data_IF_165180728661
#
_entry.id   IF_165180728661
#
_cell.length_a   1.000
_cell.length_b   1.000
_cell.length_c   1.000
_cell.angle_alpha   90.00
_cell.angle_beta   90.00
_cell.angle_gamma   90.00
#
_symmetry.space_group_name_H-M   'P 1'
#
loop_
_entity.id
_entity.type
_entity.pdbx_description
1 polymer ?
#
# COMPACT_ATOMS: atom_id res chain seq x y z
N UNK A 1 8.37 -1.22 14.72
CA UNK A 1 9.73 -1.69 14.65
C UNK A 1 10.31 -0.74 15.28
N UNK A 2 10.63 -0.84 16.85
CA UNK A 2 11.50 0.12 17.27
C UNK A 2 12.94 -0.48 17.61
N UNK A 3 14.02 -0.09 16.47
CA UNK A 3 15.43 -0.43 16.62
C UNK A 3 15.59 -0.31 18.21
N UNK A 4 17.02 -1.30 18.54
CA UNK A 4 17.78 -0.41 19.85
C UNK A 4 17.85 0.95 20.15
N UNK A 5 17.34 0.97 21.31
CA UNK A 5 17.32 2.40 21.75
C UNK A 5 19.50 2.96 21.90
N UNK A 6 19.40 4.07 21.84
CA UNK A 6 20.56 4.77 21.51
C UNK A 6 20.92 4.94 22.97
N UNK A 7 22.19 4.95 23.25
CA UNK A 7 22.47 5.14 24.58
C UNK A 7 23.85 6.25 24.56
N UNK A 8 23.87 6.54 23.42
CA UNK A 8 24.75 7.99 22.97
C UNK A 8 24.18 8.82 21.71
N UNK A 9 24.08 9.87 22.14
CA UNK A 9 23.85 11.06 21.44
C UNK A 9 24.98 12.03 20.91
N UNK A 10 25.08 12.48 19.57
CA UNK A 10 26.83 13.04 18.98
C UNK A 10 25.77 14.29 18.21
N UNK A 11 26.72 15.45 19.14
CA UNK A 11 26.56 16.68 18.66
C UNK A 11 27.79 17.43 17.81
N UNK A 12 27.61 18.17 16.67
CA UNK A 12 29.25 19.12 16.31
C UNK A 12 28.73 20.48 16.64
N UNK A 13 29.96 20.73 17.67
CA UNK A 13 30.01 22.21 17.77
C UNK A 13 30.72 22.78 16.61
N UNK A 14 29.88 23.72 15.72
CA UNK A 14 30.65 24.16 14.46
C UNK A 14 31.59 25.25 14.81
N UNK A 15 31.85 25.77 15.92
CA UNK A 15 32.73 27.01 16.52
C UNK A 15 33.64 26.22 16.62
N UNK A 16 34.27 24.88 17.06
CA UNK A 16 35.83 24.81 17.58
C UNK A 16 35.99 23.25 16.99
N UNK A 17 34.81 22.57 15.86
CA UNK A 17 35.16 21.27 15.07
C UNK A 17 35.36 20.44 16.25
N UNK A 18 34.80 20.49 17.14
CA UNK A 18 34.80 19.70 18.40
C UNK A 18 33.38 18.62 18.93
N UNK A 19 33.84 16.90 18.88
CA UNK A 19 32.59 16.19 18.80
C UNK A 19 32.35 16.23 20.49
N UNK A 20 30.80 16.50 20.72
CA UNK A 20 30.64 16.05 21.72
C UNK A 20 29.24 15.00 21.97
N UNK A 21 29.64 14.04 23.05
CA UNK A 21 28.91 12.94 23.19
C UNK A 21 27.57 13.07 23.98
N UNK A 22 26.89 12.85 24.07
CA UNK A 22 25.16 13.24 24.99
C UNK A 22 25.02 11.85 25.65
N UNK A 23 25.10 11.10 26.98
CA UNK A 23 24.34 10.26 27.58
C UNK A 23 22.43 10.49 27.61
N UNK A 24 22.12 10.05 26.49
CA UNK A 24 20.67 10.27 26.06
C UNK A 24 19.89 9.75 27.60
N UNK A 25 20.47 8.63 28.98
CA UNK A 25 19.52 8.28 29.59
C UNK A 25 19.87 9.49 31.44
N UNK A 26 21.07 9.87 31.05
CA UNK A 26 21.44 10.78 32.39
C UNK A 26 21.48 12.68 31.46
N UNK A 27 21.62 12.57 30.29
CA UNK A 27 21.34 14.04 29.76
C UNK A 27 22.90 15.28 29.63
N UNK A 28 23.43 13.91 30.52
CA UNK A 28 25.42 14.21 30.38
C UNK A 28 26.14 14.43 29.13
N UNK A 29 26.75 15.65 28.67
CA UNK A 29 27.23 15.71 28.35
C UNK A 29 28.56 15.87 27.77
N UNK A 30 30.14 15.03 27.45
CA UNK A 30 31.67 14.85 27.57
C UNK A 30 32.02 15.31 26.21
N UNK A 31 32.88 15.92 26.31
CA UNK A 31 33.89 16.42 25.25
C UNK A 31 34.59 15.25 24.57
N UNK A 32 34.62 14.84 23.24
CA UNK A 32 35.39 13.44 22.72
C UNK A 32 36.39 13.88 22.26
N UNK A 33 37.43 13.05 22.69
CA UNK A 33 39.09 13.22 21.86
C UNK A 33 39.13 12.55 20.95
N UNK A 34 39.98 12.95 19.43
CA UNK A 34 40.33 12.05 18.93
C UNK A 34 41.26 10.51 19.15
N UNK A 35 40.88 9.91 19.18
CA UNK A 35 42.31 8.38 19.24
C UNK A 35 42.96 8.35 19.00
N UNK A 36 44.89 8.32 19.02
CA UNK A 36 45.69 7.78 18.01
C UNK A 36 45.80 6.91 17.90
N UNK A 37 45.11 6.52 16.73
CA UNK A 37 44.68 5.26 15.99
C UNK A 37 44.79 5.55 14.63
N UNK A 38 45.16 4.47 14.06
CA UNK A 38 45.12 4.08 12.14
C UNK A 38 43.54 4.50 11.34
N UNK A 39 42.74 3.95 12.24
CA UNK A 39 41.66 4.27 12.06
C UNK A 39 41.05 5.67 12.77
N UNK A 40 39.94 6.31 12.42
CA UNK A 40 39.39 7.45 13.06
C UNK A 40 38.27 6.68 14.31
N UNK A 41 38.59 6.98 15.46
CA UNK A 41 38.26 6.54 16.38
C UNK A 41 38.27 8.11 17.68
N UNK A 42 36.53 7.97 18.15
CA UNK A 42 36.89 9.21 18.97
C UNK A 42 36.69 8.40 20.58
N UNK A 43 37.26 9.15 21.40
CA UNK A 43 36.42 7.99 23.37
C UNK A 43 36.18 9.38 23.96
N UNK A 44 35.40 9.29 24.68
CA UNK A 44 35.11 9.73 26.13
C UNK A 44 35.85 9.07 27.19
N UNK A 45 35.73 9.53 28.84
CA UNK A 45 36.14 8.94 29.64
C UNK A 45 34.70 9.43 30.54
N UNK A 46 34.57 7.91 31.06
CA UNK A 46 33.20 8.50 31.88
C UNK A 46 33.47 7.60 33.52
N UNK A 47 33.21 8.28 34.25
CA UNK A 47 34.44 7.65 35.68
C UNK A 47 35.51 6.65 35.83
N UNK A 48 35.93 7.52 34.75
CA UNK A 48 37.81 6.74 34.68
C UNK A 48 37.94 5.78 33.65
N UNK A 49 36.77 5.35 32.77
CA UNK A 49 36.80 4.01 31.69
C UNK A 49 36.92 4.88 30.87
N UNK A 50 37.46 4.42 29.71
CA UNK A 50 37.82 4.96 28.13
C UNK A 50 36.33 4.33 27.15
N UNK A 51 35.60 5.12 26.93
CA UNK A 51 34.72 4.61 25.98
C UNK A 51 35.01 4.99 24.55
N UNK A 52 35.36 3.85 23.43
CA UNK A 52 35.40 4.56 21.93
C UNK A 52 34.35 4.29 21.32
N UNK A 53 34.51 5.24 19.93
CA UNK A 53 33.19 5.49 19.49
C UNK A 53 33.66 5.27 17.56
N UNK A 54 33.60 4.07 16.85
CA UNK A 54 34.14 4.41 16.01
C UNK A 54 33.29 5.55 14.54
N UNK A 55 33.75 6.03 13.53
CA UNK A 55 33.36 7.08 12.85
C UNK A 55 32.04 6.79 12.14
N UNK A 56 32.21 5.36 11.81
CA UNK A 56 30.78 4.84 11.41
C UNK A 56 29.90 4.79 11.99
N UNK A 57 30.01 4.38 13.20
CA UNK A 57 28.84 4.85 14.24
C UNK A 57 28.46 6.31 15.02
N UNK A 58 28.83 6.91 14.41
CA UNK A 58 29.08 8.61 14.32
C UNK A 58 27.95 9.02 13.45
N UNK A 59 28.78 8.63 12.23
CA UNK A 59 27.92 8.64 10.66
C UNK A 59 26.49 8.15 10.58
N UNK A 60 26.42 6.78 10.83
CA UNK A 60 25.38 6.35 11.44
C UNK A 60 24.37 6.73 12.44
N UNK A 61 24.34 7.49 13.37
CA UNK A 61 23.77 8.16 14.31
C UNK A 61 22.76 9.47 13.31
N UNK A 62 24.23 10.22 12.89
CA UNK A 62 23.31 11.17 12.04
C UNK A 62 22.39 10.72 11.05
N UNK A 63 22.77 9.69 10.11
CA UNK A 63 22.14 9.24 9.23
C UNK A 63 20.74 8.89 9.69
N UNK A 64 21.04 8.38 11.01
CA UNK A 64 19.40 8.21 11.61
C UNK A 64 18.73 9.37 12.32
N UNK A 65 19.34 10.51 12.78
CA UNK A 65 18.63 11.49 12.60
C UNK A 65 18.14 12.25 11.36
N UNK A 66 18.77 12.14 10.48
CA UNK A 66 18.03 12.87 9.44
C UNK A 66 17.23 12.06 9.01
N UNK A 67 16.79 10.80 9.48
CA UNK A 67 15.84 9.67 8.67
C UNK A 67 14.69 10.04 9.42
N UNK A 68 14.99 10.36 11.11
CA UNK A 68 13.97 10.49 11.78
C UNK A 68 13.28 11.94 11.82
N UNK A 69 14.02 12.68 11.32
CA UNK A 69 13.54 14.03 10.68
C UNK A 69 12.78 13.89 9.54
N UNK A 70 12.99 12.96 8.80
CA UNK A 70 12.30 12.89 7.46
C UNK A 70 11.33 11.43 7.60
N UNK A 71 11.27 11.00 8.78
CA UNK A 71 10.54 9.71 9.17
C UNK A 71 8.66 10.11 8.77
N UNK A 72 8.03 10.67 8.89
CA UNK A 72 6.58 10.59 8.42
C UNK A 72 6.50 10.68 6.90
N UNK A 73 7.11 11.31 6.16
CA UNK A 73 6.91 11.18 4.74
C UNK A 73 7.41 9.99 4.37
N UNK A 74 8.53 8.99 5.25
CA UNK A 74 8.84 8.29 4.13
C UNK A 74 8.14 6.79 4.95
N UNK A 75 7.68 7.04 6.25
CA UNK A 75 6.71 6.41 6.85
C UNK A 75 5.50 6.04 5.94
N UNK A 76 4.92 7.26 5.19
CA UNK A 76 4.12 7.40 4.66
C UNK A 76 3.73 6.51 3.75
N UNK A 77 5.08 6.74 2.74
CA UNK A 77 5.62 6.15 1.78
C UNK A 77 5.25 4.69 1.96
N UNK A 78 6.17 3.93 2.72
CA UNK A 78 6.28 2.75 3.14
C UNK A 78 4.91 1.98 3.11
N UNK A 79 4.13 2.74 4.07
CA UNK A 79 2.89 1.88 4.26
C UNK A 79 2.27 1.75 3.16
N UNK A 80 2.28 2.46 2.03
CA UNK A 80 1.59 2.50 0.53
C UNK A 80 2.46 1.65 0.06
N UNK A 81 3.70 1.45 -0.22
CA UNK A 81 4.01 0.54 -1.09
C UNK A 81 3.87 -0.87 -0.26
N UNK A 82 3.54 -1.18 1.08
CA UNK A 82 3.45 -2.40 1.49
C UNK A 82 2.14 -2.70 1.53
N UNK A 83 1.11 -1.77 1.70
CA UNK A 83 -0.26 -2.56 1.18
C UNK A 83 -0.60 -2.59 -0.09
N UNK A 84 0.42 -1.96 -1.21
CA UNK A 84 0.39 -1.90 -2.36
C UNK A 84 0.85 -3.84 -2.89
N UNK A 85 1.79 -4.13 -2.18
CA UNK A 85 2.83 -5.36 -2.12
C UNK A 85 1.22 -6.57 -1.45
N UNK A 86 1.13 -6.09 -0.73
CA UNK A 86 0.03 -7.07 0.61
C UNK A 86 -1.04 -7.39 -0.92
N UNK A 87 -2.09 -6.09 -1.16
CA UNK A 87 -3.17 -6.44 -2.43
C UNK A 87 -3.12 -6.96 -3.20
N UNK A 88 -1.71 -6.55 -3.99
CA UNK A 88 -1.11 -7.39 -5.04
C UNK A 88 -1.27 -9.04 -5.05
N UNK A 89 -0.12 -9.38 -3.91
CA UNK A 89 -0.26 -11.28 -3.74
C UNK A 89 -0.94 -11.55 -2.75
N UNK A 90 -2.01 -10.67 -1.88
CA UNK A 90 -2.65 -11.65 -1.00
C UNK A 90 -3.82 -12.51 -1.74
N UNK A 91 -4.44 -12.48 -3.03
CA UNK A 91 -4.81 -13.65 -3.51
C UNK A 91 -4.19 -14.67 -3.82
N UNK A 92 -2.94 -14.59 -3.70
CA UNK A 92 -2.05 -15.88 -4.42
C UNK A 92 -2.24 -17.19 -3.36
N UNK A 93 -2.26 -18.54 -3.09
CA UNK A 93 -2.02 -19.65 -2.44
C UNK A 93 -0.73 -19.77 -2.71
N UNK A 94 0.22 -19.12 -1.64
CA UNK A 94 1.58 -19.53 -1.59
C UNK A 94 2.58 -18.78 -2.59
N UNK A 95 3.54 -19.15 -2.95
CA UNK A 95 4.30 -18.73 -4.40
C UNK A 95 4.18 -19.14 -5.23
N UNK A 96 2.93 -19.11 -5.87
CA UNK A 96 2.07 -19.96 -7.12
C UNK A 96 1.23 -18.87 -7.76
N UNK A 97 1.37 -18.24 -9.19
CA UNK A 97 0.62 -17.61 -9.90
C UNK A 97 -0.44 -18.64 -10.12
N UNK A 98 -1.46 -18.40 -11.15
CA UNK A 98 -2.43 -18.70 -11.81
C UNK A 98 -1.85 -19.13 -13.10
N UNK A 99 -0.40 -17.93 -13.12
CA UNK A 99 -0.56 -17.98 -14.84
C UNK A 99 1.15 -18.42 -14.96
N UNK A 100 1.62 -19.36 -15.85
CA UNK A 100 2.44 -20.03 -16.10
C UNK A 100 3.40 -19.38 -17.03
N UNK A 101 4.58 -19.29 -17.09
CA UNK A 101 5.53 -18.91 -18.02
C UNK A 101 6.12 -16.95 -17.09
N UNK A 102 7.04 -16.75 -17.75
CA UNK A 102 7.64 -15.40 -16.98
C UNK A 102 7.14 -13.89 -17.18
N UNK A 103 6.99 -14.05 -18.67
CA UNK A 103 6.00 -12.64 -19.13
C UNK A 103 4.63 -13.18 -18.70
N UNK A 104 3.88 -13.77 -18.55
CA UNK A 104 2.48 -13.51 -18.25
C UNK A 104 2.92 -12.85 -16.50
N UNK A 105 3.89 -13.84 -15.20
CA UNK A 105 3.72 -13.44 -14.52
C UNK A 105 3.92 -11.93 -13.48
N UNK A 106 5.30 -11.29 -15.11
CA UNK A 106 5.50 -10.31 -14.69
C UNK A 106 4.61 -9.00 -15.02
N UNK A 107 3.47 -9.51 -16.18
CA UNK A 107 2.48 -8.63 -16.84
C UNK A 107 1.67 -8.51 -15.99
N UNK A 108 0.75 -9.85 -15.25
CA UNK A 108 0.03 -10.05 -14.07
C UNK A 108 0.53 -9.15 -12.56
N UNK A 109 1.80 -9.23 -12.47
CA UNK A 109 2.37 -8.10 -11.55
C UNK A 109 1.82 -6.69 -11.82
N UNK A 110 1.94 -5.99 -12.68
CA UNK A 110 2.10 -5.11 -13.46
C UNK A 110 0.87 -4.19 -13.49
N UNK A 111 0.06 -4.83 -14.05
CA UNK A 111 -1.76 -4.65 -14.23
C UNK A 111 -1.93 -4.57 -12.57
N UNK A 112 -1.71 -5.40 -11.80
CA UNK A 112 -2.47 -5.68 -10.48
C UNK A 112 -1.45 -4.22 -9.90
N UNK A 113 -0.48 -4.17 -9.88
CA UNK A 113 0.17 -3.14 -9.29
C UNK A 113 -0.78 -1.49 -9.65
N UNK A 114 -0.93 -1.69 -11.19
CA UNK A 114 -1.69 -0.07 -11.63
C UNK A 114 -3.04 -0.24 -11.04
N UNK A 115 -3.09 -1.34 -11.01
CA UNK A 115 -4.99 -1.21 -11.01
C UNK A 115 -5.22 -0.82 -9.01
N UNK A 116 -4.31 -1.04 -8.69
CA UNK A 116 -4.30 -0.40 -6.92
C UNK A 116 -3.81 0.56 -6.55
N UNK A 117 -2.88 1.02 -7.82
CA UNK A 117 -2.49 2.55 -7.87
C UNK A 117 -3.69 3.47 -7.98
N UNK A 118 -4.54 3.11 -9.51
CA UNK A 118 -5.46 3.76 -9.98
C UNK A 118 -6.67 4.23 -8.82
N UNK A 119 -6.94 3.15 -8.63
CA UNK A 119 -7.97 2.80 -7.34
C UNK A 119 -7.67 3.61 -6.42
N UNK A 120 -6.64 4.08 -5.97
CA UNK A 120 -6.04 4.95 -4.80
C UNK A 120 -6.14 6.72 -5.59
N UNK A 121 -5.34 6.91 -6.44
CA UNK A 121 -5.48 8.24 -7.20
C UNK A 121 -7.18 8.51 -7.63
N UNK A 122 -8.17 7.67 -8.05
CA UNK A 122 -9.74 7.72 -8.05
C UNK A 122 -10.28 8.18 -6.55
N UNK A 123 -9.62 7.25 -5.81
CA UNK A 123 -10.33 7.60 -3.98
C UNK A 123 -9.75 8.68 -3.53
N UNK A 124 -8.63 9.31 -4.17
CA UNK A 124 -7.76 10.62 -3.86
C UNK A 124 -8.47 11.84 -4.62
N UNK A 125 -9.08 11.89 -5.60
CA UNK A 125 -9.67 12.38 -6.58
C UNK A 125 -10.98 12.83 -5.77
N UNK A 126 -11.90 11.62 -5.60
CA UNK A 126 -13.47 11.74 -5.18
C UNK A 126 -13.28 12.27 -3.54
N UNK A 127 -12.40 12.22 -3.06
CA UNK A 127 -12.55 12.71 -1.64
C UNK A 127 -11.71 14.14 -1.58
N UNK A 128 -10.89 14.39 -2.83
CA UNK A 128 -10.30 16.11 -3.21
C UNK A 128 -11.90 17.09 -3.33
N UNK A 129 -12.79 16.42 -4.44
CA UNK A 129 -13.94 17.00 -4.99
C UNK A 129 -15.15 17.01 -4.71
N UNK A 130 -15.26 16.60 -2.89
CA UNK A 130 -16.34 16.80 -2.39
C UNK A 130 -17.50 17.64 -2.54
N UNK A 131 -18.06 17.36 -3.74
CA UNK A 131 -19.79 18.01 -2.94
C UNK A 131 -20.05 17.94 -1.75
N UNK A 132 -21.39 18.92 -0.65
CA UNK A 132 -21.63 18.76 0.29
C UNK A 132 -22.87 17.23 0.30
N UNK A 133 -22.67 17.04 1.77
CA UNK A 133 -23.03 15.64 1.80
C UNK A 133 -24.38 15.29 1.47
N UNK A 134 -24.61 14.55 0.21
CA UNK A 134 -25.71 13.81 0.89
C UNK A 134 -25.46 12.18 0.86
N UNK A 135 -26.28 11.98 2.00
CA UNK A 135 -26.63 10.90 2.71
C UNK A 135 -27.49 10.00 1.55
N UNK A 136 -27.50 9.19 0.49
CA UNK A 136 -28.56 8.44 0.13
C UNK A 136 -28.10 6.99 0.29
N UNK A 137 -28.03 6.22 1.12
CA UNK A 137 -28.13 4.99 0.93
C UNK A 137 -28.52 3.92 0.11
N UNK A 138 -27.83 4.17 -1.42
CA UNK A 138 -28.39 2.97 -2.49
C UNK A 138 -27.87 3.27 -3.55
N UNK A 139 -26.90 4.64 -3.74
CA UNK A 139 -26.75 5.01 -5.33
C UNK A 139 -25.13 3.88 -5.19
N UNK A 140 -24.51 3.64 -3.75
CA UNK A 140 -23.06 3.07 -4.87
C UNK A 140 -22.70 1.46 -5.35
N UNK A 141 -24.60 1.22 -5.48
CA UNK A 141 -24.42 -0.48 -5.83
C UNK A 141 -23.85 -0.22 -7.10
N UNK A 142 -23.91 0.49 -7.98
CA UNK A 142 -23.73 0.09 -9.29
C UNK A 142 -22.08 0.01 -9.61
N UNK A 143 -21.19 0.86 -8.83
CA UNK A 143 -19.77 1.29 -8.36
C UNK A 143 -19.51 -0.03 -8.21
N UNK A 144 -19.60 -1.01 -6.85
CA UNK A 144 -19.28 -1.95 -6.42
C UNK A 144 -19.33 -3.13 -7.56
N UNK A 145 -20.73 -3.24 -8.38
CA UNK A 145 -20.88 -3.98 -9.46
C UNK A 145 -19.93 -3.68 -10.52
N UNK A 146 -19.18 -3.01 -10.76
CA UNK A 146 -18.38 -2.79 -11.82
C UNK A 146 -17.06 -3.67 -10.90
N UNK A 147 -17.17 -3.55 -9.55
CA UNK A 147 -15.45 -4.13 -8.83
C UNK A 147 -15.78 -5.60 -9.20
N UNK A 148 -17.11 -6.13 -8.98
CA UNK A 148 -17.28 -7.69 -9.06
C UNK A 148 -17.63 -8.12 -10.50
N UNK A 149 -17.71 -7.27 -11.31
CA UNK A 149 -17.57 -7.30 -13.04
C UNK A 149 -15.88 -7.74 -13.47
N UNK A 150 -15.09 -7.09 -12.52
CA UNK A 150 -13.66 -7.68 -13.18
C UNK A 150 -13.01 -8.68 -12.42
N UNK A 151 -14.02 -9.01 -11.40
CA UNK A 151 -13.24 -10.48 -10.86
C UNK A 151 -14.00 -11.87 -11.59
N UNK A 152 -15.44 -11.09 -12.02
CA UNK A 152 -15.64 -11.87 -13.36
C UNK A 152 -14.85 -12.12 -14.48
N UNK A 153 -13.64 -11.20 -14.93
CA UNK A 153 -12.85 -11.20 -15.68
C UNK A 153 -12.27 -12.36 -15.83
N UNK A 154 -12.13 -13.20 -14.81
CA UNK A 154 -11.36 -14.63 -14.85
C UNK A 154 -11.95 -15.54 -15.06
N UNK A 155 -13.08 -15.14 -15.67
CA UNK A 155 -13.56 -16.62 -16.34
C UNK A 155 -13.15 -17.38 -17.68
N UNK A 156 -13.46 -18.48 -17.82
CA UNK A 156 -12.21 -18.96 -19.12
C UNK A 156 -13.47 -18.95 -19.92
N UNK A 157 -13.01 -18.71 -21.38
CA UNK A 157 -14.04 -18.28 -22.11
C UNK A 157 -15.27 -19.62 -22.62
N UNK A 158 -14.99 -20.40 -22.44
CA UNK A 158 -16.18 -21.62 -22.86
C UNK A 158 -17.00 -21.18 -21.91
N UNK A 159 -17.61 -20.94 -20.39
CA UNK A 159 -18.16 -20.43 -19.51
C UNK A 159 -19.39 -19.60 -20.43
N UNK A 160 -18.61 -18.44 -20.78
CA UNK A 160 -19.46 -16.93 -21.54
C UNK A 160 -20.55 -17.39 -22.57
N UNK A 161 -19.41 -18.45 -23.27
CA UNK A 161 -20.22 -19.16 -24.55
C UNK A 161 -21.72 -19.97 -23.97
N UNK A 162 -21.78 -20.98 -22.75
CA UNK A 162 -22.38 -21.63 -22.34
C UNK A 162 -23.29 -20.64 -21.64
N UNK A 163 -23.70 -19.55 -21.02
CA UNK A 163 -24.54 -18.43 -20.57
C UNK A 163 -25.32 -17.52 -21.83
N UNK A 164 -24.38 -17.26 -22.64
CA UNK A 164 -24.77 -16.94 -24.02
C UNK A 164 -26.02 -17.63 -24.64
N UNK A 165 -25.75 -19.42 -24.85
CA UNK A 165 -26.30 -20.61 -25.06
C UNK A 165 -28.01 -20.12 -24.31
N UNK A 166 -27.68 -20.29 -22.78
CA UNK A 166 -28.81 -20.59 -21.70
C UNK A 166 -29.50 -19.24 -21.54
N UNK A 167 -29.00 -18.23 -22.14
CA UNK A 167 -29.72 -17.03 -22.54
C UNK A 167 -30.26 -16.56 -23.97
N UNK A 168 -30.20 -17.40 -25.20
CA UNK A 168 -30.67 -17.69 -25.83
C UNK A 168 -31.70 -18.82 -25.97
N UNK A 169 -31.53 -19.53 -25.73
CA UNK A 169 -32.76 -20.72 -25.27
C UNK A 169 -33.70 -20.73 -24.06
N UNK A 170 -33.49 -19.83 -23.44
CA UNK A 170 -34.72 -19.12 -22.43
C UNK A 170 -35.36 -17.91 -23.12
N UNK A 171 -34.80 -16.66 -23.73
CA UNK A 171 -35.54 -16.28 -24.69
C UNK A 171 -36.81 -16.34 -25.81
N UNK A 172 -36.10 -17.47 -26.68
CA UNK A 172 -36.77 -17.74 -27.45
C UNK A 172 -38.04 -19.19 -26.97
N UNK A 173 -38.20 -19.10 -25.55
CA UNK A 173 -39.47 -20.10 -25.07
C UNK A 173 -40.47 -18.60 -24.66
N UNK A 174 -39.98 -17.93 -23.81
CA UNK A 174 -40.92 -16.83 -23.34
C UNK A 174 -41.41 -15.81 -24.14
N UNK A 175 -40.88 -15.48 -25.37
CA UNK A 175 -41.35 -14.60 -26.31
C UNK A 175 -42.90 -14.71 -27.12
N UNK A 176 -43.19 -16.25 -26.91
CA UNK A 176 -43.67 -16.50 -27.66
C UNK A 176 -45.71 -17.28 -26.98
N UNK A 177 -45.33 -16.94 -25.34
CA UNK A 177 -46.87 -17.28 -24.52
C UNK A 177 -47.24 -15.97 -24.01
N UNK A 178 -46.25 -14.96 -23.54
CA UNK A 178 -46.80 -13.79 -23.45
C UNK A 178 -47.35 -12.57 -24.01
N UNK A 179 -47.04 -12.95 -25.62
CA UNK A 179 -47.92 -12.33 -26.57
C UNK A 179 -49.27 -12.54 -26.81
N UNK A 180 -49.92 -14.24 -26.14
CA UNK A 180 -51.15 -14.28 -26.57
C UNK A 180 -52.25 -13.96 -25.47
N UNK A 181 -51.58 -14.15 -24.09
CA UNK A 181 -52.50 -13.96 -22.93
C UNK A 181 -53.00 -12.67 -22.84
N UNK A 182 -52.22 -11.32 -23.75
CA UNK A 182 -53.01 -10.55 -23.24
C UNK A 182 -53.90 -9.96 -24.21
N UNK A 183 -53.94 -10.39 -25.60
CA UNK A 183 -55.30 -9.95 -26.01
C UNK A 183 -56.36 -10.48 -26.45
N UNK A 184 -56.61 -11.83 -25.07
CA UNK A 184 -57.74 -12.88 -25.42
C UNK A 184 -58.90 -12.64 -24.49
N UNK A 185 -58.43 -11.67 -23.06
CA UNK A 185 -59.10 -11.31 -22.03
C UNK A 185 -59.89 -9.50 -22.42
N UNK A 186 -59.14 -8.51 -23.09
CA UNK A 186 -59.65 -7.18 -23.02
C UNK A 186 -60.98 -6.63 -24.43
N UNK A 187 -61.48 -7.99 -25.27
CA UNK A 187 -62.35 -7.95 -26.38
C UNK A 187 -63.61 -8.34 -25.79
N UNK A 188 -64.42 -8.80 -24.49
CA UNK A 188 -65.59 -9.46 -24.91
C UNK A 188 -66.59 -8.66 -24.13
N UNK A 189 -66.27 -7.18 -23.44
CA UNK A 189 -67.59 -6.31 -22.96
C UNK A 189 -67.45 -4.74 -23.75
N UNK A 190 -68.04 -4.85 -25.12
CA UNK A 190 -68.92 -3.67 -25.13
C UNK A 190 -69.78 -4.22 -26.47
N UNK A 191 -71.26 -4.79 -26.70
CA UNK A 191 -72.00 -4.28 -27.26
C UNK A 191 -73.03 -5.35 -27.14
#
# INVERSE_FOLDING_TARGET
MQGQSLHFGFEWIEQDKKLEVIELQTGQAYQAYRAKSEKEKYCIIINGQYRYFSRQQIDNYFLRQQIEANADESRKRRANVESTIHHTFYPLDGNKTKYRGMMRNKLFVFIRACCVNFRRVLKWIKSSLQPPETKKKGENASEEACFLAFLHLHTPQWLTWAKCWIFILAQGVISSEHKRDQILFACQRTS
#
